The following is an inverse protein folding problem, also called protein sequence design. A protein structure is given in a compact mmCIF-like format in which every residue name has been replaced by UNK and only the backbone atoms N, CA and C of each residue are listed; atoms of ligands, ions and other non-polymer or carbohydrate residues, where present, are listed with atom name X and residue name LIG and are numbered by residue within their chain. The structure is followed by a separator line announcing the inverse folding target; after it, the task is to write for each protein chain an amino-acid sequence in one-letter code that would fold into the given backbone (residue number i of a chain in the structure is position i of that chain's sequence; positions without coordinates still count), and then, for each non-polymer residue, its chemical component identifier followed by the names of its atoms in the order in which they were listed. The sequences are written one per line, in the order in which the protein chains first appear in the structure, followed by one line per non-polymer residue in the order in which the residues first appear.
data_IF_032319910253
#
_entry.id   IF_032319910253
#
_cell.length_a   1.000
_cell.length_b   1.000
_cell.length_c   1.000
_cell.angle_alpha   90.00
_cell.angle_beta   90.00
_cell.angle_gamma   90.00
#
_symmetry.space_group_name_H-M   'P 1'
#
loop_
_entity.id
_entity.type
_entity.pdbx_description
1 polymer ?
#
# COMPACT_ATOMS: atom_id res chain seq x y z
N UNK A 1 -3.32 -15.95 1.76
CA UNK A 1 -2.01 -15.26 1.49
C UNK A 1 -2.19 -15.02 -0.06
N UNK A 2 -1.56 -14.03 -0.10
CA UNK A 2 -1.62 -13.13 -1.21
C UNK A 2 -0.22 -13.97 -1.89
N UNK A 3 0.29 -14.53 -2.86
CA UNK A 3 1.43 -15.36 -3.74
C UNK A 3 1.49 -14.26 -4.87
N UNK A 4 2.70 -14.07 -5.70
CA UNK A 4 2.78 -13.23 -6.39
C UNK A 4 4.02 -14.55 -7.62
N UNK A 5 3.65 -15.22 -8.25
CA UNK A 5 4.73 -16.11 -9.27
C UNK A 5 5.30 -15.57 -10.51
N UNK A 6 6.47 -15.23 -10.32
CA UNK A 6 6.60 -14.86 -12.14
C UNK A 6 6.35 -13.68 -12.89
N UNK A 7 6.18 -12.65 -11.62
CA UNK A 7 5.40 -11.28 -12.79
C UNK A 7 6.16 -10.88 -13.65
N UNK A 8 5.60 -10.33 -14.45
CA UNK A 8 6.03 -10.36 -15.80
C UNK A 8 4.74 -8.76 -16.51
N UNK A 9 5.90 -7.81 -16.59
CA UNK A 9 4.92 -7.04 -17.18
C UNK A 9 6.07 -5.91 -17.96
N UNK A 10 5.08 -6.18 -18.93
CA UNK A 10 5.36 -4.84 -20.29
C UNK A 10 4.51 -3.88 -20.61
N UNK A 11 5.24 -2.35 -21.05
CA UNK A 11 4.77 -1.31 -21.58
C UNK A 11 5.50 -0.96 -22.73
N UNK A 12 4.56 -1.63 -24.03
CA UNK A 12 5.17 -1.47 -25.30
C UNK A 12 6.78 -1.77 -25.06
N UNK A 13 8.19 -1.63 -25.42
CA UNK A 13 9.19 -2.70 -25.79
C UNK A 13 9.94 -2.51 -24.25
N UNK A 14 9.15 -1.85 -23.49
CA UNK A 14 10.14 -1.88 -21.82
C UNK A 14 9.43 -2.91 -21.09
N UNK A 15 10.23 -4.19 -20.44
CA UNK A 15 9.99 -4.78 -19.60
C UNK A 15 10.16 -4.27 -17.94
N UNK A 16 8.81 -3.92 -17.87
CA UNK A 16 8.60 -2.76 -16.16
C UNK A 16 9.17 -3.89 -14.81
N UNK A 17 8.71 -4.85 -14.89
CA UNK A 17 9.12 -6.29 -14.37
C UNK A 17 9.15 -7.23 -15.04
N UNK A 18 9.96 -8.41 -14.38
CA UNK A 18 10.93 -9.27 -15.16
C UNK A 18 11.32 -10.31 -14.15
N UNK A 19 9.61 -10.91 -14.07
CA UNK A 19 9.61 -12.66 -13.56
C UNK A 19 9.99 -12.06 -11.82
N UNK A 20 9.24 -11.35 -11.15
CA UNK A 20 9.48 -11.43 -9.80
C UNK A 20 8.48 -12.23 -9.11
N UNK A 21 9.12 -13.09 -7.90
CA UNK A 21 8.18 -13.48 -7.38
C UNK A 21 8.59 -13.34 -5.76
N UNK A 22 7.25 -13.21 -4.52
CA UNK A 22 7.33 -12.97 -3.71
C UNK A 22 5.94 -13.66 -2.78
N UNK A 23 6.07 -13.44 -1.50
CA UNK A 23 4.79 -13.26 -0.98
C UNK A 23 4.19 -12.62 -0.06
N UNK A 24 3.01 -12.61 0.25
CA UNK A 24 2.87 -11.95 1.69
C UNK A 24 1.82 -12.49 2.56
N UNK A 25 2.33 -12.74 3.49
CA UNK A 25 1.58 -13.88 4.61
C UNK A 25 0.65 -13.10 5.33
N UNK A 26 -0.83 -13.56 5.82
CA UNK A 26 -1.69 -13.22 6.29
C UNK A 26 -1.57 -12.22 7.98
N UNK A 27 -1.95 -10.74 8.24
CA UNK A 27 -1.52 -10.21 9.04
C UNK A 27 -0.03 -10.18 9.07
N UNK A 28 0.90 -9.85 8.40
CA UNK A 28 2.10 -9.56 8.02
C UNK A 28 1.91 -8.07 7.75
N UNK A 29 3.11 -7.15 7.82
CA UNK A 29 3.67 -5.90 6.96
C UNK A 29 4.76 -6.77 6.29
N UNK A 30 4.30 -6.30 4.81
CA UNK A 30 5.52 -6.51 3.81
C UNK A 30 5.62 -5.06 3.22
N UNK A 31 6.77 -5.16 2.89
CA UNK A 31 7.39 -4.17 2.35
C UNK A 31 8.19 -4.83 0.85
N UNK A 32 8.28 -3.57 -0.74
CA UNK A 32 8.80 -3.45 -1.44
C UNK A 32 9.34 -2.14 -1.65
N UNK A 33 10.78 -2.09 -1.28
CA UNK A 33 11.31 -0.89 -1.50
C UNK A 33 12.61 -0.77 -2.50
N UNK A 34 13.15 0.44 -2.96
CA UNK A 34 13.33 0.32 -4.66
C UNK A 34 13.57 1.67 -4.74
N UNK A 35 14.19 2.43 -6.05
CA UNK A 35 14.36 3.57 -6.75
C UNK A 35 13.20 3.49 -7.44
N UNK A 36 12.86 5.11 -7.91
CA UNK A 36 12.11 5.10 -9.09
C UNK A 36 12.30 4.37 -10.30
N UNK A 37 10.97 4.10 -10.73
CA UNK A 37 11.41 3.13 -12.02
C UNK A 37 11.30 1.23 -11.78
N UNK A 38 11.42 1.30 -10.54
CA UNK A 38 12.03 0.12 -10.23
C UNK A 38 10.74 -1.06 -10.71
N UNK A 39 9.97 -0.69 -10.81
CA UNK A 39 7.95 -1.16 -11.02
C UNK A 39 7.80 -1.60 -9.57
N UNK A 40 8.11 -1.18 -8.72
CA UNK A 40 6.80 -0.98 -7.65
C UNK A 40 5.45 -1.00 -7.74
N UNK A 41 5.27 0.29 -8.53
CA UNK A 41 3.45 0.88 -8.38
C UNK A 41 2.82 -0.41 -9.77
N UNK A 42 3.96 -0.46 -10.94
CA UNK A 42 3.33 -1.36 -11.38
C UNK A 42 2.99 -3.09 -11.13
N UNK A 43 3.60 -3.51 -10.06
CA UNK A 43 3.20 -4.63 -9.19
C UNK A 43 2.07 -4.65 -8.88
N UNK A 44 1.69 -3.39 -7.81
CA UNK A 44 0.46 -3.21 -7.29
C UNK A 44 -0.44 -2.94 -8.00
N UNK A 45 -0.34 -2.26 -9.46
CA UNK A 45 -1.17 -2.08 -10.20
C UNK A 45 -1.53 -3.68 -10.72
N UNK A 46 -0.92 -4.36 -11.28
CA UNK A 46 -1.07 -5.91 -11.84
C UNK A 46 -1.95 -6.53 -10.54
N UNK A 47 -1.28 -6.47 -9.22
CA UNK A 47 -2.44 -7.35 -8.33
C UNK A 47 -4.39 -6.64 -8.48
N UNK A 48 -4.34 -5.62 -8.86
CA UNK A 48 -5.24 -5.27 -8.42
C UNK A 48 -5.92 -5.00 -9.84
N UNK A 49 -5.76 -5.49 -10.75
CA UNK A 49 -5.95 -5.92 -11.85
C UNK A 49 -6.43 -4.79 -12.97
N UNK A 50 -5.30 -3.08 -12.20
CA UNK A 50 -5.29 -2.35 -13.35
C UNK A 50 -4.61 -2.30 -14.69
N UNK A 51 -3.52 -2.99 -14.43
CA UNK A 51 -2.49 -3.58 -15.53
C UNK A 51 -2.15 -4.96 -15.62
N UNK A 52 -2.77 -5.72 -16.82
CA UNK A 52 -2.41 -6.70 -17.23
C UNK A 52 -1.04 -7.32 -17.22
N UNK A 53 -0.63 -8.20 -16.20
CA UNK A 53 0.69 -9.03 -16.80
C UNK A 53 0.84 -9.65 -18.24
N UNK A 54 1.74 -10.23 -17.98
CA UNK A 54 2.79 -10.85 -19.48
C UNK A 54 1.86 -12.41 -19.33
N UNK A 55 1.75 -13.06 -19.77
CA UNK A 55 1.89 -14.84 -20.28
C UNK A 55 2.60 -15.41 -19.09
N UNK A 56 2.33 -16.58 -18.50
CA UNK A 56 3.20 -17.02 -17.32
C UNK A 56 3.24 -16.53 -16.42
N UNK A 57 2.91 -15.24 -15.94
CA UNK A 57 2.94 -14.32 -14.58
C UNK A 57 1.34 -15.45 -13.50
N UNK A 58 1.65 -15.37 -12.75
CA UNK A 58 0.35 -15.79 -11.60
C UNK A 58 0.38 -14.88 -10.37
N UNK A 59 -0.70 -14.06 -10.24
CA UNK A 59 -1.20 -14.11 -8.91
C UNK A 59 -2.29 -14.77 -8.33
N UNK A 60 -2.20 -14.93 -7.17
CA UNK A 60 -3.00 -15.84 -6.25
C UNK A 60 -3.33 -15.50 -5.07
N UNK A 61 -4.72 -14.91 -4.46
CA UNK A 61 -4.92 -14.92 -2.95
C UNK A 61 -5.46 -16.37 -2.79
N UNK A 62 -5.14 -17.20 -1.42
CA UNK A 62 -5.72 -17.77 -1.02
C UNK A 62 -5.60 -19.15 -2.07
N UNK A 63 -4.80 -19.74 -2.87
CA UNK A 63 -4.81 -20.33 -4.02
C UNK A 63 -5.91 -19.89 -5.38
N UNK A 64 -6.40 -19.07 -5.35
CA UNK A 64 -7.23 -18.47 -6.32
C UNK A 64 -6.33 -17.14 -7.23
N UNK A 65 -6.49 -17.71 -8.78
CA UNK A 65 -5.90 -16.80 -9.46
C UNK A 65 -6.73 -15.38 -10.02
N UNK A 66 -6.17 -14.26 -9.82
CA UNK A 66 -6.41 -12.96 -10.15
C UNK A 66 -6.52 -12.47 -11.24
N UNK A 67 -5.36 -12.92 -11.55
CA UNK A 67 -4.89 -12.47 -13.21
C UNK A 67 -6.31 -12.64 -14.28
N UNK A 68 -6.80 -11.57 -14.52
CA UNK A 68 -8.22 -11.46 -15.66
C UNK A 68 -9.46 -11.00 -15.07
N UNK A 69 -9.36 -11.33 -13.37
CA UNK A 69 -10.49 -11.02 -12.61
C UNK A 69 -10.46 -9.71 -12.93
N UNK A 70 -11.53 -8.91 -12.51
CA UNK A 70 -12.03 -7.75 -12.60
C UNK A 70 -11.75 -7.02 -11.07
N UNK A 71 -11.54 -5.77 -11.71
CA UNK A 71 -10.96 -4.69 -10.43
C UNK A 71 -12.22 -4.64 -9.24
N UNK A 72 -13.07 -4.90 -9.44
CA UNK A 72 -14.56 -4.49 -8.79
C UNK A 72 -14.26 -6.04 -7.40
N UNK A 73 -14.30 -7.30 -8.37
CA UNK A 73 -14.45 -8.45 -7.80
C UNK A 73 -13.35 -8.70 -6.56
N UNK A 74 -12.03 -8.08 -7.22
CA UNK A 74 -10.68 -7.99 -6.47
C UNK A 74 -10.74 -7.66 -5.01
N UNK A 75 -10.97 -6.12 -5.50
CA UNK A 75 -11.85 -5.58 -3.96
C UNK A 75 -12.70 -6.10 -3.52
N UNK A 76 -14.04 -6.61 -3.50
CA UNK A 76 -14.84 -7.61 -3.08
C UNK A 76 -13.94 -8.56 -2.31
N UNK A 77 -13.07 -9.26 -2.51
CA UNK A 77 -12.10 -9.92 -2.27
C UNK A 77 -11.36 -9.83 -0.80
N UNK A 78 -11.25 -8.68 -0.84
CA UNK A 78 -10.76 -8.16 0.63
C UNK A 78 -9.65 -7.27 -0.26
N UNK A 79 -9.27 -7.15 -1.00
CA UNK A 79 -8.09 -6.01 -1.38
C UNK A 79 -8.32 -4.22 -1.81
N UNK A 80 -7.76 -3.73 -1.27
CA UNK A 80 -7.35 -2.51 -1.01
C UNK A 80 -6.01 -1.24 -1.44
N UNK A 81 -6.38 -0.76 -2.10
CA UNK A 81 -4.92 -0.02 -2.71
C UNK A 81 -5.07 1.32 -2.65
N UNK A 82 -4.10 1.84 -1.58
CA UNK A 82 -4.56 3.54 -1.60
C UNK A 82 -3.13 4.00 -2.80
N UNK A 83 -3.39 4.65 -3.86
CA UNK A 83 -3.14 4.69 -4.75
C UNK A 83 -1.74 6.03 -4.21
N UNK A 84 -0.74 6.15 -5.06
CA UNK A 84 0.17 7.27 -5.00
C UNK A 84 -0.92 8.78 -5.45
N UNK A 85 -0.47 9.50 -4.98
CA UNK A 85 -1.48 10.98 -5.29
C UNK A 85 -2.75 11.31 -4.12
N UNK A 86 -2.53 10.17 -3.44
CA UNK A 86 -4.25 10.47 -2.66
C UNK A 86 -5.02 10.44 -3.17
N UNK A 87 -5.63 10.67 -4.20
CA UNK A 87 -6.90 11.11 -5.53
C UNK A 87 -7.95 11.10 -4.30
N UNK A 88 -8.05 11.99 -3.43
CA UNK A 88 -9.37 12.13 -2.84
C UNK A 88 -10.59 13.17 -3.58
N UNK A 89 -11.65 12.98 -3.72
CA UNK A 89 -12.91 13.32 -4.45
C UNK A 89 -13.01 14.91 -3.79
N UNK A 90 -12.33 15.91 -4.27
CA UNK A 90 -12.09 17.53 -3.39
C UNK A 90 -13.24 18.31 -3.34
N UNK A 91 -14.69 17.47 -3.79
CA UNK A 91 -15.81 18.69 -3.80
C UNK A 91 -16.68 17.85 -3.26
N UNK A 92 -16.42 16.68 -2.14
CA UNK A 92 -17.39 15.64 -1.45
C UNK A 92 -16.37 16.44 0.24
N UNK A 93 -17.09 16.36 1.24
CA UNK A 93 -16.60 16.28 2.30
C UNK A 93 -16.03 15.30 2.74
N UNK A 94 -15.02 15.47 4.22
CA UNK A 94 -14.01 14.32 4.46
C UNK A 94 -15.38 12.81 4.82
N UNK A 95 -16.20 12.70 5.54
CA UNK A 95 -17.30 12.03 5.85
C UNK A 95 -17.58 11.39 4.13
N UNK A 96 -18.35 12.13 3.45
CA UNK A 96 -18.60 11.55 2.28
C UNK A 96 -17.42 10.86 1.76
N UNK A 97 -16.42 11.21 1.44
CA UNK A 97 -15.09 10.73 1.28
C UNK A 97 -14.93 9.40 1.93
N UNK A 98 -14.90 9.25 3.08
CA UNK A 98 -15.24 8.00 4.24
C UNK A 98 -15.75 7.07 3.86
N UNK A 99 -17.37 7.19 3.48
CA UNK A 99 -18.58 6.29 3.32
C UNK A 99 -18.39 5.82 1.80
N UNK A 100 -18.01 6.84 0.84
CA UNK A 100 -17.82 6.16 -0.34
C UNK A 100 -16.56 4.59 -0.99
N UNK A 101 -15.67 4.56 0.51
CA UNK A 101 -14.94 3.82 0.45
C UNK A 101 -15.76 2.15 1.04
N UNK A 102 -16.62 2.58 1.43
CA UNK A 102 -17.80 1.01 1.37
C UNK A 102 -18.74 0.92 0.81
N UNK A 103 -19.00 1.38 -0.65
CA UNK A 103 -19.55 1.40 -1.90
C UNK A 103 -20.18 0.12 -1.95
N UNK A 104 -19.17 -1.17 -1.91
CA UNK A 104 -19.68 -2.66 -2.42
C UNK A 104 -20.52 -3.29 -0.99
N UNK A 105 -20.79 -2.77 0.31
CA UNK A 105 -21.25 -2.85 1.15
C UNK A 105 -22.20 -2.17 1.84
N UNK A 106 -23.40 -3.61 2.45
CA UNK A 106 -25.18 -3.38 2.48
C UNK A 106 -24.94 -2.95 3.94
N UNK A 107 -24.23 -3.47 4.75
CA UNK A 107 -24.31 -3.54 6.42
C UNK A 107 -23.79 -1.85 7.01
N UNK A 108 -23.90 -1.64 7.85
CA UNK A 108 -23.97 -0.80 9.05
C UNK A 108 -22.04 -0.04 9.19
N UNK A 109 -22.19 0.82 8.89
CA UNK A 109 -20.76 1.68 8.48
C UNK A 109 -20.23 2.31 9.77
N UNK A 110 -20.95 2.47 11.29
CA UNK A 110 -21.26 3.10 12.23
C UNK A 110 -20.02 2.85 12.83
N UNK A 111 -20.03 1.25 12.77
CA UNK A 111 -18.14 0.90 13.80
C UNK A 111 -17.09 1.16 13.21
N UNK A 112 -17.27 1.33 12.01
CA UNK A 112 -16.06 1.33 10.91
C UNK A 112 -15.39 2.35 10.96
N UNK A 113 -16.37 3.61 11.03
CA UNK A 113 -16.33 5.05 11.25
C UNK A 113 -15.63 5.50 12.14
N UNK A 114 -16.18 4.83 13.01
CA UNK A 114 -15.90 5.11 14.38
C UNK A 114 -14.42 4.26 14.79
N UNK A 115 -13.86 3.54 14.24
CA UNK A 115 -12.65 3.20 14.51
C UNK A 115 -11.63 3.81 13.10
N UNK A 116 -12.25 4.22 12.65
CA UNK A 116 -11.27 5.06 11.30
C UNK A 116 -11.01 6.20 11.95
N UNK A 117 -12.30 7.04 12.69
CA UNK A 117 -11.99 8.48 13.86
C UNK A 117 -10.92 7.93 14.83
N UNK A 118 -10.99 6.74 15.18
CA UNK A 118 -10.02 6.57 16.71
C UNK A 118 -8.77 6.89 15.84
N UNK A 119 -8.31 6.39 14.60
CA UNK A 119 -6.59 6.24 14.32
C UNK A 119 -6.54 7.53 13.29
N UNK A 120 -7.63 8.10 13.20
CA UNK A 120 -7.51 9.69 12.79
C UNK A 120 -8.60 10.98 12.87
N UNK A 121 -8.26 11.45 14.62
CA UNK A 121 -8.68 12.17 15.36
C UNK A 121 -9.59 13.24 14.47
N UNK A 122 -8.52 14.22 13.29
CA UNK A 122 -8.17 15.28 12.69
C UNK A 122 -9.49 15.32 11.70
N UNK A 123 -9.24 14.10 11.61
CA UNK A 123 -10.72 13.73 10.06
C UNK A 123 -12.31 13.99 10.38
N UNK A 124 -12.05 13.18 12.27
CA UNK A 124 -13.31 13.67 12.99
C UNK A 124 -14.17 14.92 12.87
N UNK A 125 -12.54 16.02 13.56
CA UNK A 125 -13.23 17.30 13.93
C UNK A 125 -13.68 17.95 12.62
N UNK A 126 -12.87 17.08 11.70
CA UNK A 126 -13.09 18.19 9.58
C UNK A 126 -14.38 17.75 9.12
N UNK A 127 -14.74 16.39 9.68
CA UNK A 127 -15.78 15.99 8.83
C UNK A 127 -16.28 16.34 8.01
N UNK A 128 -17.08 17.48 7.98
CA UNK A 128 -18.12 18.18 7.42
C UNK A 128 -17.69 18.99 6.43
N UNK A 129 -16.07 19.38 6.52
CA UNK A 129 -14.92 19.65 5.58
C UNK A 129 -14.70 19.38 4.14
N UNK A 130 -14.82 20.05 2.73
CA UNK A 130 -14.73 20.00 1.82
C UNK A 130 -13.03 19.43 2.32
N UNK A 131 -12.93 18.11 1.29
CA UNK A 131 -11.46 16.99 1.23
C UNK A 131 -10.56 17.92 0.69
N UNK A 132 -10.71 19.01 -0.41
CA UNK A 132 -10.41 19.89 -1.50
C UNK A 132 -9.24 20.62 -0.35
N UNK A 133 -10.09 21.56 0.47
CA UNK A 133 -9.22 22.11 1.21
C UNK A 133 -8.66 21.39 2.76
N UNK A 134 -8.24 20.47 2.56
CA UNK A 134 -7.53 19.53 3.77
C UNK A 134 -5.60 19.61 3.05
N UNK A 135 -5.03 19.95 4.09
CA UNK A 135 -3.74 19.49 4.27
C UNK A 135 -3.12 18.51 3.47
N UNK A 136 -1.91 18.40 2.81
CA UNK A 136 -1.98 17.26 1.99
C UNK A 136 -1.90 16.14 2.90
N UNK A 137 -1.44 16.04 4.04
CA UNK A 137 -0.96 15.13 5.42
C UNK A 137 -2.90 14.57 5.50
N UNK A 138 -3.31 15.50 5.86
CA UNK A 138 -4.77 15.32 6.20
C UNK A 138 -5.47 14.33 4.81
N UNK A 139 -5.28 14.65 3.46
CA UNK A 139 -5.59 14.05 2.56
C UNK A 139 -5.20 12.91 2.25
N UNK A 140 -4.28 12.53 2.64
CA UNK A 140 -3.34 11.42 2.64
C UNK A 140 -3.82 10.40 3.52
N UNK A 141 -3.87 10.78 4.93
CA UNK A 141 -5.09 10.18 6.16
C UNK A 141 -6.59 9.89 5.32
N UNK A 142 -6.92 10.54 4.86
CA UNK A 142 -8.46 10.45 4.08
C UNK A 142 -8.65 9.46 3.30
N UNK A 143 -7.64 9.24 2.00
CA UNK A 143 -7.16 8.32 1.63
C UNK A 143 -7.28 7.35 1.92
N UNK A 144 -6.23 6.91 2.88
CA UNK A 144 -6.10 5.11 3.97
C UNK A 144 -7.64 4.99 4.30
N UNK A 145 -8.27 6.22 5.11
CA UNK A 145 -9.28 6.23 5.98
C UNK A 145 -10.24 5.56 5.05
N UNK A 146 -10.57 6.05 3.73
CA UNK A 146 -11.77 5.78 2.77
C UNK A 146 -11.34 4.49 2.44
N UNK A 147 -10.13 3.58 2.46
CA UNK A 147 -9.73 2.37 1.71
C UNK A 147 -10.42 1.44 3.03
N UNK A 148 -9.69 1.75 4.34
CA UNK A 148 -10.40 1.14 5.27
C UNK A 148 -11.67 0.75 5.09
N UNK A 149 -12.88 1.84 4.88
CA UNK A 149 -14.03 1.08 4.95
C UNK A 149 -14.65 0.21 3.97
N UNK A 150 -13.69 -0.44 3.45
CA UNK A 150 -13.97 -1.76 2.53
C UNK A 150 -13.82 -2.82 3.19
N UNK A 151 -13.46 -2.70 4.23
CA UNK A 151 -12.93 -3.94 5.30
C UNK A 151 -12.21 -4.80 4.80
N UNK A 152 -10.95 -4.61 4.09
CA UNK A 152 -9.93 -4.98 3.98
C UNK A 152 -9.13 -6.05 4.54
N UNK A 153 -8.89 -7.57 3.72
CA UNK A 153 -8.01 -8.28 4.63
C UNK A 153 -6.72 -7.80 4.00
N UNK A 154 -6.40 -7.01 3.28
CA UNK A 154 -5.25 -6.28 2.35
C UNK A 154 -5.47 -5.04 2.37
N UNK A 155 -4.55 -3.99 2.77
CA UNK A 155 -4.62 -3.15 2.59
C UNK A 155 -3.03 -2.66 1.94
N UNK A 156 -3.25 -2.78 0.53
CA UNK A 156 -1.83 -1.99 -0.20
C UNK A 156 -1.66 -0.15 -0.26
N UNK A 157 -0.61 0.00 -0.30
CA UNK A 157 -0.15 1.41 -0.22
C UNK A 157 1.45 1.64 -1.36
N UNK A 158 0.77 3.11 -2.18
CA UNK A 158 1.52 3.55 -3.03
C UNK A 158 2.34 4.32 -2.64
N UNK A 159 3.73 3.97 -2.15
CA UNK A 159 4.83 5.10 -1.41
C UNK A 159 3.65 6.40 -0.91
N UNK A 160 2.85 5.38 0.23
CA UNK A 160 2.11 6.43 1.08
C UNK A 160 2.61 7.63 1.88
N UNK A 161 3.85 8.12 2.08
CA UNK A 161 4.68 8.79 2.93
C UNK A 161 5.12 10.05 1.75
N UNK A 162 5.26 9.85 0.51
CA UNK A 162 5.48 10.51 -0.24
C UNK A 162 5.33 12.67 -0.16
N UNK A 163 5.98 13.26 0.00
CA UNK A 163 5.35 14.47 0.06
C UNK A 163 5.35 15.07 0.97
N UNK A 164 5.28 14.44 1.83
CA UNK A 164 4.37 14.32 3.52
C UNK A 164 5.64 14.96 4.82
N UNK A 165 5.35 15.50 5.70
CA UNK A 165 6.46 16.65 6.67
C UNK A 165 6.70 15.25 7.63
N UNK A 166 8.03 15.28 8.29
CA UNK A 166 9.03 14.46 9.18
C UNK A 166 7.63 13.66 9.86
N UNK A 167 6.96 14.88 10.73
CA UNK A 167 5.68 14.20 11.38
C UNK A 167 5.07 13.28 11.00
N UNK A 168 4.51 14.01 10.22
CA UNK A 168 3.23 13.01 9.50
C UNK A 168 3.62 11.97 9.20
N UNK A 169 4.39 11.97 8.80
CA UNK A 169 5.53 10.44 8.22
C UNK A 169 5.33 9.38 9.34
N UNK A 170 5.62 9.82 10.43
CA UNK A 170 6.03 9.09 11.98
C UNK A 170 4.70 8.66 11.74
N UNK A 171 3.66 9.59 12.27
CA UNK A 171 2.25 9.40 12.62
C UNK A 171 1.51 8.08 11.58
N UNK A 172 2.08 8.25 10.19
CA UNK A 172 1.47 7.60 9.28
C UNK A 172 1.81 5.96 9.52
N UNK A 173 3.43 5.99 9.86
CA UNK A 173 3.98 4.62 10.39
C UNK A 173 3.32 3.97 11.40
N UNK A 174 2.69 5.37 12.12
CA UNK A 174 2.51 4.03 13.68
C UNK A 174 0.88 4.14 13.10
N UNK A 175 -0.19 4.92 12.32
CA UNK A 175 -1.39 3.93 12.30
C UNK A 175 -0.97 2.64 11.22
N UNK A 176 -0.28 2.47 10.55
CA UNK A 176 0.07 1.59 9.86
C UNK A 176 0.54 -0.07 10.56
N UNK A 177 1.09 0.20 11.28
CA UNK A 177 0.87 -0.84 12.93
C UNK A 177 -0.12 -1.26 13.47
N UNK A 178 -0.88 0.36 13.74
CA UNK A 178 -1.99 -0.40 14.53
C UNK A 178 -3.36 -0.63 13.69
N UNK A 179 -3.15 -0.69 12.06
CA UNK A 179 -4.04 -0.89 11.30
C UNK A 179 -3.54 -2.94 11.42
N UNK A 180 -2.41 -3.11 11.20
CA UNK A 180 -1.97 -4.35 11.16
C UNK A 180 -1.95 -5.22 12.24
N UNK A 181 -2.62 -4.36 13.22
CA UNK A 181 -2.20 -4.90 14.88
C UNK A 181 -4.27 -5.40 15.00
N UNK A 182 -4.93 -4.92 14.05
CA UNK A 182 -6.39 -4.98 14.20
C UNK A 182 -6.63 -6.49 12.73
N UNK A 183 -5.05 -7.34 12.73
CA UNK A 183 -5.35 -7.97 11.44
C UNK A 183 -5.52 -8.28 9.98
N UNK A 184 -5.59 -6.64 9.82
CA UNK A 184 -5.24 -5.92 8.40
C UNK A 184 -3.93 -6.54 7.90
N UNK A 185 -3.97 -7.25 6.81
CA UNK A 185 -2.56 -7.79 6.27
C UNK A 185 -1.68 -5.93 5.42
N UNK A 186 -0.60 -5.85 5.43
CA UNK A 186 -0.70 -4.86 4.58
C UNK A 186 1.27 -4.49 3.99
N UNK A 187 0.64 -4.21 2.49
CA UNK A 187 1.56 -4.40 1.57
C UNK A 187 2.09 -3.08 0.99
N UNK A 188 3.36 -2.39 1.46
CA UNK A 188 3.66 -1.23 1.78
C UNK A 188 4.63 -1.18 0.28
N UNK A 189 4.46 -0.29 -0.59
CA UNK A 189 5.67 0.27 -1.68
C UNK A 189 6.15 1.54 -0.48
N UNK A 190 7.28 1.57 -0.11
CA UNK A 190 8.05 2.74 0.04
C UNK A 190 9.57 3.13 -0.79
N UNK A 191 9.39 4.55 -1.33
CA UNK A 191 11.09 4.89 -1.32
C UNK A 191 11.71 5.36 -0.14
N UNK A 192 10.94 5.80 1.30
CA UNK A 192 11.92 5.79 2.29
C UNK A 192 12.10 4.15 3.18
N UNK A 193 13.22 3.99 2.60
CA UNK A 193 13.10 2.51 3.40
C UNK A 193 13.39 2.74 4.74
N UNK A 194 14.20 3.71 5.10
CA UNK A 194 14.37 3.63 6.76
C UNK A 194 13.17 3.09 7.34
N UNK A 195 11.91 3.88 7.17
CA UNK A 195 10.98 3.44 7.92
C UNK A 195 9.98 2.70 7.79
N UNK A 196 10.29 2.39 5.98
CA UNK A 196 9.66 1.16 5.66
C UNK A 196 9.79 -0.21 6.11
N UNK A 197 11.08 -0.22 6.01
CA UNK A 197 12.41 -1.63 6.66
C UNK A 197 12.35 -1.63 8.19
N UNK A 198 11.92 -0.40 9.30
CA UNK A 198 11.55 -0.44 10.71
C UNK A 198 9.95 -0.88 11.19
N UNK A 199 9.35 -0.86 9.76
CA UNK A 199 8.03 -1.06 10.11
C UNK A 199 7.44 -2.73 10.04
N UNK A 200 7.69 -3.21 8.82
CA UNK A 200 7.93 -4.36 7.91
C UNK A 200 8.83 -5.72 8.43
N UNK A 201 7.50 -6.51 8.84
CA UNK A 201 7.99 -8.09 9.22
C UNK A 201 9.18 -8.65 7.93
N UNK A 202 8.61 -8.71 6.69
CA UNK A 202 9.48 -8.95 5.59
C UNK A 202 9.71 -7.52 4.60
N UNK A 203 10.86 -7.58 4.27
CA UNK A 203 10.88 -6.86 3.19
C UNK A 203 11.65 -7.25 1.54
N UNK A 204 11.07 -6.48 0.04
CA UNK A 204 11.66 -7.50 -0.62
C UNK A 204 12.57 -6.08 -1.46
N UNK A 205 14.12 -6.14 -2.15
CA UNK A 205 14.55 -5.24 -2.61
C UNK A 205 14.19 -5.02 -4.10
N UNK A 206 13.27 -4.16 -4.66
CA UNK A 206 13.40 -4.36 -6.30
C UNK A 206 14.51 -3.75 -6.73
N UNK A 207 15.05 -4.34 -7.72
CA UNK A 207 15.78 -2.59 -8.51
C UNK A 207 15.39 -3.30 -10.04
N UNK A 208 15.31 -2.59 -11.13
CA UNK A 208 15.33 -2.51 -12.31
C UNK A 208 14.23 -3.93 -12.63
N UNK A 209 13.35 -3.91 -12.34
CA UNK A 209 12.38 -4.85 -12.05
C UNK A 209 11.98 -6.29 -11.58
N UNK A 210 13.55 -6.44 -11.29
CA UNK A 210 14.06 -7.95 -10.43
C UNK A 210 13.88 -7.57 -9.26
N UNK A 211 13.98 -8.56 -8.15
CA UNK A 211 14.18 -8.75 -6.93
C UNK A 211 15.22 -9.39 -6.36
N UNK A 212 16.06 -8.76 -5.97
CA UNK A 212 17.89 -8.40 -5.59
C UNK A 212 18.16 -8.94 -4.24
N UNK A 213 17.00 -8.68 -3.18
CA UNK A 213 17.42 -9.09 -1.81
C UNK A 213 15.63 -9.22 -1.09
N UNK A 214 16.12 -10.02 -0.22
CA UNK A 214 14.62 -10.66 0.24
C UNK A 214 15.18 -10.97 1.81
N UNK A 215 14.28 -10.26 2.65
CA UNK A 215 14.92 -10.67 4.54
C UNK A 215 13.39 -10.08 5.33
N UNK A 216 13.92 -10.16 6.17
CA UNK A 216 13.27 -9.47 7.49
C UNK A 216 13.88 -8.17 7.41
N UNK A 217 12.69 -7.05 8.04
CA UNK A 217 13.05 -5.53 7.39
C UNK A 217 14.12 -5.14 8.84
N UNK A 218 14.93 -6.16 9.71
CA UNK A 218 16.04 -5.85 10.55
C UNK A 218 17.00 -6.35 9.97
N UNK A 219 16.99 -7.22 9.28
CA UNK A 219 18.04 -8.17 8.44
C UNK A 219 19.04 -6.89 7.18
N UNK A 220 17.51 -6.40 7.06
CA UNK A 220 17.76 -5.33 5.44
C UNK A 220 18.14 -4.48 6.26
N UNK A 221 17.71 -3.70 6.91
CA UNK A 221 18.38 -2.42 7.35
C UNK A 221 20.06 -3.01 8.18
N UNK A 222 20.43 -4.17 8.47
CA UNK A 222 21.23 -4.55 8.74
C UNK A 222 22.76 -4.69 7.41
N UNK A 223 21.68 -4.82 6.35
CA UNK A 223 22.44 -5.11 4.89
C UNK A 223 23.31 -4.16 4.84
N UNK A 224 24.84 -3.95 4.09
CA UNK A 224 25.50 -3.12 3.92
C UNK A 224 25.22 -2.63 2.30
N UNK A 225 24.97 -3.28 1.69
CA UNK A 225 24.09 -3.04 0.32
C UNK A 225 22.95 -2.11 0.22
N UNK A 226 21.93 -2.83 1.36
CA UNK A 226 21.07 -1.76 1.16
C UNK A 226 20.99 -0.54 2.34
N UNK A 227 22.28 -0.18 2.55
CA UNK A 227 22.82 0.62 3.98
C UNK A 227 23.41 1.80 2.72
N UNK A 228 24.03 1.57 1.81
CA UNK A 228 24.77 2.46 0.58
C UNK A 228 23.88 2.81 -0.27
N UNK A 229 22.62 1.84 -0.81
CA UNK A 229 21.98 2.09 -1.85
C UNK A 229 20.72 3.22 -1.40
N UNK A 230 20.17 3.64 0.04
CA UNK A 230 18.83 3.35 0.52
C UNK A 230 18.80 3.97 1.44
N UNK A 231 19.69 3.57 2.54
CA UNK A 231 19.45 4.03 3.83
C UNK A 231 20.58 5.71 4.03
N UNK A 232 21.22 6.26 3.25
CA UNK A 232 22.30 7.12 3.49
C UNK A 232 23.30 6.94 4.03
N UNK A 233 24.58 7.43 3.58
CA UNK A 233 25.97 7.32 4.28
C UNK A 233 25.40 8.50 5.78
N UNK A 234 25.59 7.95 6.87
CA UNK A 234 25.54 8.76 7.93
C UNK A 234 27.02 9.93 7.66
N UNK A 235 26.72 10.92 7.40
CA UNK A 235 27.44 12.02 7.55
C UNK A 235 28.11 11.69 8.96
N UNK A 236 29.21 11.71 9.31
CA UNK A 236 30.24 11.71 10.13
C UNK A 236 30.47 12.55 10.49
#
# INVERSE_FOLDING_TARGET
MLKIDNLRVNYGGIEAVKGISFEVPDKSIVTLIGANGAGKSTTLRSIVGLVKPSAGSSITLDGEELIGVDTTEIVAKGIALVPEGRHVFPDMTVIENIKIGAYLRKDSLEEDINWVYSLFPRLKERSWQLSGTLSGGEQQMLAVARALMSKPRILMMDEPSLGLAPLIVKDLFSIIREINKKGVTVLLIEQNANMALHTADIGYVLETGRITLTGSGKKLLADESVKAAYLGKKKN
#
